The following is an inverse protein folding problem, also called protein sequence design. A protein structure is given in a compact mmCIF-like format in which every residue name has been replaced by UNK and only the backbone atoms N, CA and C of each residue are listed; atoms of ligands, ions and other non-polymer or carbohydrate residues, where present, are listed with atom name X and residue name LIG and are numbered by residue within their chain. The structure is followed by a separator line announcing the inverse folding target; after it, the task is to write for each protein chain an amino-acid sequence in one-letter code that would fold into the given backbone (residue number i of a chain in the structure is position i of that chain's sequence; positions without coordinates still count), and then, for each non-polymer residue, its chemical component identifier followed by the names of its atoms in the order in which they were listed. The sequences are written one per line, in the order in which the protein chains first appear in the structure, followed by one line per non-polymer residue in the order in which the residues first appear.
data_IF_420517588242
#
_entry.id   IF_420517588242
#
_cell.length_a   1.000
_cell.length_b   1.000
_cell.length_c   1.000
_cell.angle_alpha   90.00
_cell.angle_beta   90.00
_cell.angle_gamma   90.00
#
_symmetry.space_group_name_H-M   'P 1'
#
loop_
_entity.id
_entity.type
_entity.pdbx_description
1 polymer ?
#
# COMPACT_ATOMS: atom_id res chain seq x y z
N UNK A 1 7.16 -20.39 5.06
CA UNK A 1 6.80 -19.48 5.81
C UNK A 1 5.38 -20.26 6.54
N UNK A 2 5.64 -19.95 7.24
CA UNK A 2 4.16 -20.36 8.58
C UNK A 2 3.39 -19.33 8.26
N UNK A 3 2.14 -19.07 9.01
CA UNK A 3 1.00 -17.79 8.99
C UNK A 3 1.52 -16.76 9.46
N UNK A 4 2.46 -16.88 10.88
CA UNK A 4 2.93 -15.82 11.14
C UNK A 4 3.88 -15.24 10.24
N UNK A 5 5.11 -16.02 10.14
CA UNK A 5 6.16 -15.31 9.44
C UNK A 5 5.29 -14.72 7.99
N UNK A 6 4.27 -14.82 7.68
CA UNK A 6 3.97 -14.34 6.44
C UNK A 6 2.92 -12.94 6.79
N UNK A 7 2.60 -13.08 8.31
CA UNK A 7 2.07 -11.59 8.47
C UNK A 7 2.98 -10.81 8.90
N UNK A 8 4.29 -11.09 9.47
CA UNK A 8 5.27 -10.36 10.11
C UNK A 8 5.59 -9.61 8.64
N UNK A 9 6.10 -10.46 7.45
CA UNK A 9 6.31 -10.01 6.20
C UNK A 9 5.22 -8.89 5.79
N UNK A 10 4.23 -9.56 6.07
CA UNK A 10 2.83 -8.45 5.45
C UNK A 10 2.91 -7.04 6.14
N UNK A 11 3.73 -6.99 7.17
CA UNK A 11 3.49 -6.07 8.21
C UNK A 11 5.10 -5.08 7.86
N UNK A 12 5.69 -5.75 7.99
CA UNK A 12 7.29 -5.21 7.40
C UNK A 12 6.88 -4.20 5.97
N UNK A 13 6.78 -5.29 4.98
CA UNK A 13 6.07 -4.44 3.65
C UNK A 13 5.60 -3.31 3.45
N UNK A 14 4.37 -3.45 4.31
CA UNK A 14 2.96 -2.40 4.26
C UNK A 14 3.73 -1.00 5.08
N UNK A 15 4.90 -1.25 5.88
CA UNK A 15 5.35 -0.26 6.89
C UNK A 15 6.21 0.59 5.97
N UNK A 16 7.41 -0.60 5.02
CA UNK A 16 8.07 0.19 4.31
C UNK A 16 7.64 0.69 3.22
N UNK A 17 6.82 0.73 2.40
CA UNK A 17 5.50 1.30 1.44
C UNK A 17 5.41 2.74 1.99
N UNK A 18 4.70 3.09 3.17
CA UNK A 18 4.30 3.89 4.06
C UNK A 18 5.22 4.71 4.25
N UNK A 19 6.15 4.51 5.00
CA UNK A 19 7.61 5.11 5.04
C UNK A 19 8.33 5.55 3.87
N UNK A 20 8.36 4.83 2.58
CA UNK A 20 8.15 6.02 1.63
C UNK A 20 7.56 6.42 0.71
N UNK A 21 6.11 6.82 0.95
CA UNK A 21 5.62 7.57 0.70
C UNK A 21 5.50 8.83 1.68
N UNK A 22 6.05 8.87 3.30
CA UNK A 22 5.96 9.67 3.58
C UNK A 22 7.42 10.37 3.19
N UNK A 23 8.44 10.01 2.99
CA UNK A 23 9.57 10.06 2.40
C UNK A 23 9.87 10.94 0.86
N UNK A 24 8.33 10.49 0.02
CA UNK A 24 8.06 11.08 -1.23
C UNK A 24 7.25 12.45 -0.98
N UNK A 25 6.40 12.47 -0.26
CA UNK A 25 5.61 13.58 0.67
C UNK A 25 6.33 14.49 1.04
N UNK A 26 7.38 14.30 1.56
CA UNK A 26 8.55 15.57 2.55
C UNK A 26 8.91 16.45 1.57
N UNK A 27 9.73 15.15 0.52
CA UNK A 27 10.35 15.94 -0.61
C UNK A 27 9.69 16.54 -1.57
N UNK A 28 8.01 16.58 -2.15
CA UNK A 28 6.94 17.58 -2.71
C UNK A 28 7.02 18.65 -2.04
N UNK A 29 6.78 18.70 -0.73
CA UNK A 29 6.49 19.47 0.28
C UNK A 29 7.53 20.52 0.28
N UNK A 30 9.17 20.24 0.48
CA UNK A 30 10.46 21.11 0.57
C UNK A 30 10.01 21.40 -0.91
N UNK A 31 9.60 20.95 -2.42
CA UNK A 31 9.49 21.80 -3.07
C UNK A 31 8.55 22.65 -3.71
N UNK A 32 7.10 22.46 -3.48
CA UNK A 32 6.17 22.78 -3.89
C UNK A 32 5.27 23.30 -2.74
N UNK A 33 5.71 23.27 -1.31
CA UNK A 33 4.62 23.67 -0.13
C UNK A 33 3.26 22.89 -0.04
N UNK A 34 3.15 22.27 -0.64
CA UNK A 34 1.73 21.45 -0.47
C UNK A 34 1.77 19.85 0.34
N UNK A 35 1.42 19.55 1.07
CA UNK A 35 0.72 18.67 2.19
C UNK A 35 -0.68 18.26 1.67
N UNK A 36 -0.83 17.57 0.47
CA UNK A 36 -2.23 17.21 0.25
C UNK A 36 -2.14 15.45 -0.02
N UNK A 37 -1.14 14.58 0.42
CA UNK A 37 -1.49 13.08 -0.14
C UNK A 37 -1.63 12.35 0.89
N UNK A 38 -2.38 13.36 2.04
CA UNK A 38 -2.48 12.18 3.49
C UNK A 38 -3.66 12.13 3.45
N UNK A 39 -4.47 13.19 3.21
CA UNK A 39 -6.23 13.00 3.10
C UNK A 39 -6.78 12.36 2.04
N UNK A 40 -6.17 12.44 1.06
CA UNK A 40 -6.80 11.36 -0.45
C UNK A 40 -6.69 9.91 0.12
N UNK A 41 -5.37 9.53 1.01
CA UNK A 41 -4.78 8.27 1.34
C UNK A 41 -5.85 7.18 2.01
N UNK A 42 -6.42 7.94 2.89
CA UNK A 42 -7.11 7.48 3.65
C UNK A 42 -8.23 6.96 3.04
N UNK A 43 -9.22 7.29 2.69
CA UNK A 43 -10.17 7.02 1.56
C UNK A 43 -9.81 5.61 0.79
N UNK A 44 -8.33 6.07 -0.17
CA UNK A 44 -8.02 5.23 -1.26
C UNK A 44 -7.68 3.62 -0.30
N UNK A 45 -7.06 3.76 0.56
CA UNK A 45 -6.63 2.40 1.36
C UNK A 45 -7.60 1.45 1.66
N UNK A 46 -9.01 2.44 1.99
CA UNK A 46 -10.29 1.81 2.25
C UNK A 46 -10.61 0.94 1.57
N UNK A 47 -10.79 1.45 0.46
CA UNK A 47 -11.47 0.98 -0.69
C UNK A 47 -10.61 0.30 -1.57
N UNK A 48 -8.80 0.08 -1.44
CA UNK A 48 -8.41 -1.11 -2.01
C UNK A 48 -8.68 -2.02 -1.28
N UNK A 49 -8.92 -2.45 0.03
CA UNK A 49 -9.25 -3.44 1.01
C UNK A 49 -10.41 -3.85 0.71
N UNK A 50 -11.90 -3.25 0.31
CA UNK A 50 -13.16 -3.21 -0.47
C UNK A 50 -12.49 -4.62 -1.55
N UNK A 51 -12.21 -3.66 -2.37
CA UNK A 51 -11.66 -4.24 -4.02
C UNK A 51 -11.27 -5.82 -3.79
N UNK A 52 -10.35 -5.75 -2.85
CA UNK A 52 -9.82 -6.80 -2.50
C UNK A 52 -10.16 -7.95 -1.91
N UNK A 53 -11.36 -7.70 -0.85
CA UNK A 53 -12.56 -8.35 -0.19
C UNK A 53 -12.99 -9.23 -1.76
N UNK A 54 -14.09 -7.70 -2.52
CA UNK A 54 -14.33 -8.29 -3.51
C UNK A 54 -14.32 -9.03 -4.46
N UNK A 55 -12.61 -9.06 -5.03
CA UNK A 55 -11.96 -9.59 -6.34
C UNK A 55 -11.94 -11.24 -6.33
N UNK A 56 -12.31 -11.94 -6.75
CA UNK A 56 -12.40 -13.43 -6.95
C UNK A 56 -10.80 -13.47 -7.80
N UNK A 57 -10.00 -12.92 -8.16
CA UNK A 57 -8.60 -13.36 -8.18
C UNK A 57 -7.43 -11.94 -8.32
N UNK A 58 -6.32 -12.06 -7.73
CA UNK A 58 -5.26 -11.16 -7.72
C UNK A 58 -5.15 -10.07 -8.95
N UNK A 59 -5.61 -10.94 -10.34
CA UNK A 59 -5.50 -10.43 -11.55
C UNK A 59 -6.25 -8.79 -11.32
N UNK A 60 -7.68 -9.09 -10.96
CA UNK A 60 -8.54 -8.15 -10.86
C UNK A 60 -7.86 -6.72 -10.10
N UNK A 61 -7.38 -7.41 -8.96
CA UNK A 61 -6.96 -6.47 -7.90
C UNK A 61 -6.38 -5.60 -9.00
N UNK A 62 -5.03 -6.49 -9.13
CA UNK A 62 -4.03 -5.52 -9.72
C UNK A 62 -4.65 -4.82 -10.80
N UNK A 63 -5.34 -5.18 -11.95
CA UNK A 63 -6.13 -4.14 -12.76
C UNK A 63 -6.83 -2.96 -12.08
N UNK A 64 -7.53 -3.46 -11.16
CA UNK A 64 -7.77 -2.18 -10.49
C UNK A 64 -6.60 -0.96 -10.25
N UNK A 65 -5.60 -1.58 -9.73
CA UNK A 65 -4.58 -0.55 -9.16
C UNK A 65 -4.01 0.31 -10.70
N UNK A 66 -3.84 -0.54 -11.64
CA UNK A 66 -3.56 -0.12 -13.18
C UNK A 66 -4.33 1.00 -13.00
N UNK A 67 -5.71 0.74 -13.71
CA UNK A 67 -6.62 1.85 -13.78
C UNK A 67 -6.80 3.33 -12.44
N UNK A 68 -6.64 2.61 -11.50
CA UNK A 68 -6.45 3.94 -10.46
C UNK A 68 -5.11 5.12 -10.40
N UNK A 69 -4.01 4.17 -10.90
CA UNK A 69 -2.93 4.90 -10.75
C UNK A 69 -3.12 6.04 -12.52
N UNK A 70 -3.61 4.95 -13.10
CA UNK A 70 -3.87 5.85 -14.62
C UNK A 70 -4.91 6.83 -14.98
N UNK A 71 -5.74 7.15 -14.06
CA UNK A 71 -7.05 7.91 -13.57
C UNK A 71 -6.88 9.28 -13.09
N UNK A 72 -5.59 9.45 -12.13
CA UNK A 72 -5.36 10.34 -10.85
C UNK A 72 -5.03 11.70 -12.08
N UNK A 73 -5.41 12.43 -11.28
CA UNK A 73 -4.77 13.94 -11.79
C UNK A 73 -3.60 14.36 -11.28
N UNK A 74 -2.82 15.49 -11.52
CA UNK A 74 -2.05 15.96 -10.74
C UNK A 74 -2.27 16.46 -9.59
N UNK A 75 -3.50 16.74 -9.09
CA UNK A 75 -3.85 17.41 -7.93
C UNK A 75 -4.04 16.19 -6.56
N UNK A 76 -4.34 15.07 -6.71
CA UNK A 76 -4.99 13.72 -6.37
C UNK A 76 -4.42 12.65 -6.32
N UNK A 77 -2.69 12.69 -6.49
CA UNK A 77 -1.79 11.48 -6.99
C UNK A 77 -1.93 11.00 -5.60
N UNK A 78 -1.89 9.52 -5.65
CA UNK A 78 -2.21 8.49 -4.39
C UNK A 78 -1.05 7.38 -4.59
N UNK A 79 -1.85 6.89 -6.08
CA UNK A 79 -1.27 5.13 -6.75
C UNK A 79 -0.41 5.21 -7.89
N UNK A 80 -0.26 6.89 -8.27
CA UNK A 80 0.48 6.95 -9.11
C UNK A 80 1.84 7.89 -8.79
N UNK A 81 1.99 7.58 -7.18
CA UNK A 81 2.84 8.68 -6.09
C UNK A 81 4.40 7.92 -6.75
N UNK A 82 5.37 8.36 -6.78
CA UNK A 82 6.19 7.80 -7.17
C UNK A 82 7.29 7.96 -5.88
N UNK A 83 7.54 6.45 -5.72
CA UNK A 83 8.54 6.11 -3.96
C UNK A 83 9.78 6.92 -4.24
N UNK A 84 10.52 6.59 -3.07
CA UNK A 84 12.34 6.87 -3.25
C UNK A 84 12.83 5.95 -4.10
N UNK A 85 12.56 4.63 -4.84
CA UNK A 85 13.16 3.59 -5.27
C UNK A 85 12.38 3.90 -7.03
N UNK A 86 11.54 4.56 -7.16
CA UNK A 86 11.31 5.36 -8.42
C UNK A 86 10.08 4.16 -9.17
N UNK A 87 9.55 3.16 -8.18
CA UNK A 87 8.35 2.75 -8.39
C UNK A 87 7.23 3.68 -7.69
N UNK A 88 6.26 3.50 -9.12
CA UNK A 88 4.80 3.75 -8.44
C UNK A 88 4.44 3.16 -7.02
N UNK A 89 3.73 3.50 -6.15
CA UNK A 89 2.82 3.11 -5.14
C UNK A 89 2.29 1.89 -5.56
N UNK A 90 1.20 2.02 -6.78
CA UNK A 90 0.33 0.86 -7.36
C UNK A 90 1.25 -0.29 -8.12
N UNK A 91 2.20 0.12 -8.14
CA UNK A 91 3.61 -1.21 -8.93
C UNK A 91 4.34 -1.77 -8.02
N UNK A 92 4.38 -1.00 -6.70
CA UNK A 92 5.36 -1.66 -5.35
C UNK A 92 4.18 -2.95 -4.95
N UNK A 93 2.68 -2.06 -4.18
CA UNK A 93 1.72 -2.92 -4.08
C UNK A 93 1.74 -4.37 -4.69
N UNK A 94 1.59 -4.15 -6.07
CA UNK A 94 1.26 -5.45 -7.33
C UNK A 94 2.42 -6.11 -7.17
N UNK A 95 3.87 -5.58 -7.04
CA UNK A 95 4.23 -6.79 -6.92
C UNK A 95 4.86 -7.44 -5.15
N UNK A 96 4.63 -6.77 -4.08
CA UNK A 96 3.69 -7.50 -3.13
C UNK A 96 2.71 -8.74 -3.02
N UNK A 97 1.79 -7.91 -4.00
CA UNK A 97 0.75 -8.77 -4.02
C UNK A 97 1.13 -10.55 -4.95
N UNK A 98 2.14 -10.26 -5.74
CA UNK A 98 2.26 -11.01 -6.77
C UNK A 98 3.45 -12.33 -5.55
N UNK A 99 4.49 -11.21 -4.67
CA UNK A 99 5.01 -11.67 -3.76
C UNK A 99 4.02 -12.89 -2.66
N UNK A 100 2.72 -12.88 -2.60
CA UNK A 100 1.92 -13.09 -1.80
C UNK A 100 1.42 -14.25 -2.47
N UNK A 101 0.85 -14.42 -3.54
CA UNK A 101 0.87 -15.11 -4.43
C UNK A 101 1.68 -16.27 -4.30
N UNK A 102 2.88 -16.07 -4.24
CA UNK A 102 3.69 -17.10 -4.30
C UNK A 102 3.61 -17.70 -2.63
N UNK A 103 3.51 -17.20 -1.81
CA UNK A 103 3.32 -17.85 -0.34
C UNK A 103 2.20 -18.34 0.83
N UNK A 104 1.13 -17.94 -0.72
CA UNK A 104 -0.44 -18.11 -0.49
C UNK A 104 -0.67 -19.57 -0.96
N UNK A 105 -1.44 -20.18 0.21
CA UNK A 105 -2.72 -21.40 -0.90
C UNK A 105 -3.38 -20.45 -1.68
N UNK A 106 -4.20 -21.02 -2.88
CA UNK A 106 -5.22 -20.45 -3.66
C UNK A 106 -6.26 -19.83 -2.99
N UNK A 107 -6.53 -20.48 -2.09
CA UNK A 107 -7.69 -20.47 -0.76
C UNK A 107 -7.71 -19.13 0.27
N UNK A 108 -6.68 -19.03 0.25
CA UNK A 108 -5.77 -17.56 1.64
C UNK A 108 -5.71 -16.64 1.04
N UNK A 109 -5.21 -16.62 -0.45
CA UNK A 109 -4.31 -15.76 -1.30
C UNK A 109 -4.84 -14.38 -1.34
N UNK A 110 -6.68 -14.36 -1.54
CA UNK A 110 -7.14 -12.72 -1.50
C UNK A 110 -7.47 -12.08 -0.20
N UNK A 111 -7.51 -13.57 0.89
CA UNK A 111 -7.50 -12.77 2.33
C UNK A 111 -6.34 -12.71 3.09
N UNK A 112 -5.03 -12.75 2.02
CA UNK A 112 -3.91 -12.50 2.70
C UNK A 112 -3.48 -11.02 2.10
N UNK A 113 -4.02 -11.02 0.80
CA UNK A 113 -4.10 -10.06 -0.32
C UNK A 113 -4.53 -8.45 1.08
N UNK A 114 -5.81 -9.01 1.21
CA UNK A 114 -6.85 -7.79 2.20
C UNK A 114 -6.04 -7.48 3.26
N UNK A 115 -5.74 -8.84 4.12
CA UNK A 115 -4.96 -8.71 5.19
C UNK A 115 -3.64 -7.61 5.06
N UNK A 116 -2.86 -7.90 4.40
CA UNK A 116 -1.89 -7.16 3.98
C UNK A 116 -2.42 -5.52 3.70
N UNK A 117 -3.06 -5.27 2.32
CA UNK A 117 -3.67 -3.57 2.51
C UNK A 117 -4.11 -3.38 3.99
N UNK A 118 -5.12 -4.27 4.83
CA UNK A 118 -5.50 -3.41 5.99
C UNK A 118 -3.90 -3.43 7.10
N UNK A 119 -2.80 -4.14 6.64
CA UNK A 119 -1.75 -3.19 7.79
C UNK A 119 -1.05 -2.61 6.70
N UNK A 120 -1.57 -2.36 5.61
CA UNK A 120 -1.00 -1.06 4.52
C UNK A 120 -1.81 0.35 5.27
N UNK A 121 -2.73 0.22 5.34
CA UNK A 121 -3.92 1.22 6.07
C UNK A 121 -3.64 1.71 7.19
N UNK A 122 -3.37 0.64 7.90
CA UNK A 122 -2.80 0.82 9.98
C UNK A 122 -1.90 1.54 9.83
N UNK A 123 -0.50 0.98 9.17
CA UNK A 123 0.60 2.02 8.67
C UNK A 123 0.57 3.13 8.55
N UNK A 124 -0.07 3.56 7.04
CA UNK A 124 -0.74 4.63 6.63
C UNK A 124 -1.40 5.73 7.73
N UNK A 125 -2.25 5.32 8.20
CA UNK A 125 -2.76 6.28 9.69
C UNK A 125 -1.82 6.53 10.69
N UNK A 126 -1.53 5.26 11.18
CA UNK A 126 -0.47 5.43 12.33
C UNK A 126 0.94 6.02 11.88
N UNK A 127 1.21 6.60 10.38
CA UNK A 127 2.22 7.23 9.65
C UNK A 127 3.07 8.01 11.02
N UNK A 128 2.33 9.02 11.62
CA UNK A 128 3.18 10.01 12.34
C UNK A 128 3.38 8.86 14.03
N UNK A 129 3.19 7.65 14.13
CA UNK A 129 3.42 7.09 15.34
C UNK A 129 4.35 6.11 14.92
N UNK A 130 4.74 5.62 13.45
CA UNK A 130 5.53 4.21 13.39
C UNK A 130 6.97 4.70 13.79
N UNK A 131 7.52 5.31 14.10
CA UNK A 131 8.51 5.77 14.52
C UNK A 131 8.83 5.64 16.24
N UNK A 132 7.83 5.94 16.52
CA UNK A 132 7.59 6.97 18.04
C UNK A 132 6.97 5.40 19.04
N UNK A 133 6.23 4.22 18.49
CA UNK A 133 5.93 3.54 18.76
C UNK A 133 6.58 1.61 18.47
N UNK A 134 7.54 1.20 19.12
CA UNK A 134 8.31 0.48 18.73
C UNK A 134 7.73 -0.52 19.54
N UNK A 135 7.94 -1.81 18.81
CA UNK A 135 7.96 -3.38 19.80
C UNK A 135 9.86 -3.43 20.07
N UNK A 136 10.01 -3.75 21.50
CA UNK A 136 10.90 -3.76 22.18
C UNK A 136 12.51 -4.37 21.21
#
# INVERSE_FOLDING_TARGET
MNRAELQEWMVQKAEGLVRGLKEAAEKEAAKSGVRKILDVGKTQTSKAIEVAQAAASPLLFINWLRYQAARERERDKFWSQSLPNGKLLAEAIAADVNEIKGKSSPEELMKNVALYLGYFRRAFIGLEYLDKIRDP
#
